data_IF_937262563335
#
_entry.id   IF_937262563335
#
_cell.length_a   1.000
_cell.length_b   1.000
_cell.length_c   1.000
_cell.angle_alpha   90.00
_cell.angle_beta   90.00
_cell.angle_gamma   90.00
#
_symmetry.space_group_name_H-M   'P 1'
#
loop_
_entity.id
_entity.type
_entity.pdbx_description
1 polymer ?
#
# COMPACT_ATOMS: atom_id res chain seq x y z
N UNK A 1 5.36 -7.28 7.55
CA UNK A 1 4.68 -6.30 7.36
C UNK A 1 3.95 -5.76 8.26
N UNK A 2 4.21 -5.72 10.16
CA UNK A 2 4.41 -5.13 10.86
C UNK A 2 5.39 -3.47 10.75
N UNK A 3 6.69 -3.73 10.42
CA UNK A 3 7.25 -2.72 10.06
C UNK A 3 7.38 -2.00 8.90
N UNK A 4 6.64 -2.55 7.89
CA UNK A 4 6.26 -1.67 6.75
C UNK A 4 5.20 -0.67 7.01
N UNK A 5 4.31 -1.17 7.66
CA UNK A 5 3.20 -0.57 7.92
C UNK A 5 3.15 0.76 8.66
N UNK A 6 4.44 0.24 9.98
CA UNK A 6 4.81 1.57 10.98
C UNK A 6 5.78 2.44 10.39
N UNK A 7 6.23 1.78 8.97
CA UNK A 7 7.11 2.73 8.70
C UNK A 7 6.07 4.05 7.53
N UNK A 8 5.22 3.42 6.73
CA UNK A 8 4.25 3.82 5.87
C UNK A 8 3.19 5.03 7.10
N UNK A 9 3.09 4.70 8.35
CA UNK A 9 2.44 5.99 9.00
C UNK A 9 3.33 6.68 9.60
N UNK A 10 4.74 6.11 9.75
CA UNK A 10 5.63 7.60 10.36
C UNK A 10 6.22 8.41 9.04
N UNK A 11 5.75 8.13 8.01
CA UNK A 11 5.63 9.34 7.18
C UNK A 11 4.15 9.97 6.76
N UNK A 12 3.44 9.74 7.50
CA UNK A 12 1.99 10.33 7.25
C UNK A 12 1.53 10.07 6.32
N UNK A 13 1.55 8.85 5.95
CA UNK A 13 0.66 7.37 4.74
C UNK A 13 -0.36 6.97 5.48
N UNK A 14 -1.37 7.34 5.26
CA UNK A 14 -2.38 6.30 5.43
C UNK A 14 -2.41 5.09 4.56
N UNK A 15 -2.79 3.87 4.82
CA UNK A 15 -3.17 2.51 4.34
C UNK A 15 -3.77 1.95 4.34
N UNK A 16 -5.20 1.85 3.50
CA UNK A 16 -6.40 1.51 3.59
C UNK A 16 -6.32 -0.16 2.42
N UNK A 17 -7.21 -1.17 3.02
CA UNK A 17 -7.17 -2.23 2.26
C UNK A 17 -9.00 -2.59 2.03
N UNK A 18 -9.07 -2.65 0.96
CA UNK A 18 -10.58 -2.31 0.49
C UNK A 18 -10.39 -3.94 -0.57
N UNK A 19 -11.87 -4.09 -0.55
CA UNK A 19 -12.30 -5.65 -1.89
C UNK A 19 -12.83 -4.82 -2.90
N UNK A 20 -12.68 -4.98 -4.32
CA UNK A 20 -13.45 -4.53 -5.42
C UNK A 20 -13.56 -5.27 -6.08
N UNK A 21 -14.64 -6.01 -6.58
CA UNK A 21 -15.10 -6.95 -7.69
C UNK A 21 -14.43 -8.40 -7.39
N UNK A 22 -14.55 -8.61 -6.11
CA UNK A 22 -13.76 -10.04 -5.91
C UNK A 22 -12.24 -10.04 -5.79
N UNK A 23 -11.67 -8.19 -6.21
CA UNK A 23 -10.22 -8.37 -5.78
C UNK A 23 -9.75 -7.61 -4.50
N UNK A 24 -8.55 -7.67 -3.56
CA UNK A 24 -8.04 -6.89 -2.92
C UNK A 24 -7.12 -5.79 -3.10
N UNK A 25 -7.34 -4.73 -3.13
CA UNK A 25 -6.86 -3.46 -3.33
C UNK A 25 -6.74 -2.79 -1.99
N UNK A 26 -4.75 -2.34 -2.25
CA UNK A 26 -4.36 -1.49 -1.34
C UNK A 26 -4.19 0.01 -1.75
N UNK A 27 -4.57 0.45 -0.98
CA UNK A 27 -4.52 2.18 -1.24
C UNK A 27 -3.86 2.91 -0.06
N UNK A 28 -2.85 3.68 -0.37
CA UNK A 28 -1.72 4.60 0.08
C UNK A 28 -2.69 6.14 -0.25
N UNK A 29 -2.79 6.20 1.09
CA UNK A 29 -3.42 7.89 1.28
C UNK A 29 -2.36 8.81 1.89
N UNK A 30 -2.12 10.07 1.89
CA UNK A 30 -1.34 11.29 1.90
C UNK A 30 -2.23 12.20 2.43
N UNK A 31 -2.98 12.34 4.22
CA UNK A 31 -3.88 13.50 4.16
C UNK A 31 -5.12 12.71 3.36
N UNK A 32 -6.02 13.31 2.38
CA UNK A 32 -6.87 13.60 2.25
C UNK A 32 -6.73 12.84 0.41
N UNK A 33 -5.55 12.70 0.13
CA UNK A 33 -5.53 12.57 -1.22
C UNK A 33 -4.77 11.13 -1.51
N UNK A 34 -5.29 10.60 -2.27
CA UNK A 34 -4.90 8.86 -2.44
C UNK A 34 -3.51 8.96 -3.53
N UNK A 35 -2.04 8.56 -2.93
CA UNK A 35 -0.97 9.15 -3.85
C UNK A 35 -0.50 7.79 -4.87
N UNK A 36 -1.51 6.57 -4.02
CA UNK A 36 -0.62 4.93 -4.46
C UNK A 36 -2.17 4.41 -4.27
N UNK A 37 -1.97 3.10 -5.50
CA UNK A 37 -3.58 1.95 -5.42
C UNK A 37 -2.55 0.84 -5.87
N UNK A 38 -2.89 -0.08 -5.57
CA UNK A 38 -2.20 -1.11 -6.39
C UNK A 38 -4.15 -2.32 -6.11
N UNK A 39 -4.17 -3.29 -7.47
CA UNK A 39 -4.93 -4.63 -7.13
C UNK A 39 -3.77 -5.30 -7.20
N UNK A 40 -4.32 -6.46 -5.74
CA UNK A 40 -3.59 -7.60 -5.51
C UNK A 40 -4.53 -8.69 -6.37
N UNK A 41 -3.59 -9.16 -6.91
CA UNK A 41 -4.25 -10.59 -8.19
C UNK A 41 -4.95 -11.82 -7.14
N UNK A 42 -4.75 -12.59 -7.85
CA UNK A 42 -5.66 -14.27 -7.18
C UNK A 42 -4.36 -14.59 -6.55
N UNK A 43 -3.36 -14.56 -6.08
CA UNK A 43 -2.45 -15.32 -5.71
C UNK A 43 -2.49 -14.55 -4.23
N UNK A 44 -1.77 -15.09 -3.26
CA UNK A 44 -2.24 -15.37 -1.89
C UNK A 44 -1.43 -13.89 -0.98
N UNK A 45 -2.53 -13.59 -0.66
CA UNK A 45 -3.09 -12.41 -0.54
C UNK A 45 -1.91 -11.62 0.90
N UNK A 46 -1.27 -12.56 1.75
CA UNK A 46 -0.05 -11.83 2.41
C UNK A 46 0.76 -11.52 1.93
N UNK A 47 1.30 -12.61 0.83
CA UNK A 47 2.43 -12.37 0.31
C UNK A 47 2.44 -11.15 -0.51
N UNK A 48 1.40 -11.21 -1.29
CA UNK A 48 1.03 -9.91 -2.44
C UNK A 48 1.02 -8.78 -1.68
N UNK A 49 0.68 -8.49 -0.77
CA UNK A 49 0.18 -7.35 0.19
C UNK A 49 1.30 -7.04 0.53
N UNK A 50 2.78 -7.88 1.13
CA UNK A 50 3.65 -7.30 1.26
C UNK A 50 4.93 -6.65 0.36
N UNK A 51 4.64 -7.69 -0.55
CA UNK A 51 5.98 -7.66 -2.25
C UNK A 51 5.36 -6.08 -2.86
N UNK A 52 3.49 -5.45 -2.69
CA UNK A 52 3.20 -4.53 -3.17
C UNK A 52 3.28 -3.41 -2.40
N UNK A 53 2.97 -3.50 -0.99
CA UNK A 53 3.34 -2.24 -0.49
C UNK A 53 4.74 -1.55 -0.19
N UNK A 54 5.62 -2.72 -0.58
CA UNK A 54 7.07 -2.74 -0.57
C UNK A 54 7.63 -1.97 -1.70
N UNK A 55 6.90 -2.28 -2.59
CA UNK A 55 6.93 -1.89 -4.11
C UNK A 55 6.58 -0.61 -3.94
N UNK A 56 5.73 -0.02 -3.70
CA UNK A 56 4.68 1.28 -3.42
C UNK A 56 5.42 1.85 -2.89
N UNK A 57 5.61 2.09 -1.33
CA UNK A 57 6.72 2.71 -0.39
C UNK A 57 8.15 2.89 -1.37
N UNK A 58 8.49 2.27 -2.35
CA UNK A 58 9.93 2.15 -2.42
C UNK A 58 9.35 3.04 -3.57
N UNK A 59 8.65 3.51 -4.46
CA UNK A 59 8.48 3.95 -5.67
C UNK A 59 7.64 5.71 -4.91
N UNK A 60 6.81 5.37 -3.76
CA UNK A 60 6.57 6.73 -2.70
C UNK A 60 8.02 7.24 -2.32
N UNK A 61 8.91 6.79 -1.96
CA UNK A 61 10.33 7.51 -1.53
C UNK A 61 11.41 7.91 -2.62
N UNK A 62 11.44 6.98 -3.88
CA UNK A 62 12.03 8.03 -5.01
C UNK A 62 11.29 9.03 -5.31
N UNK A 63 9.77 8.68 -5.37
CA UNK A 63 9.42 10.41 -5.50
C UNK A 63 9.55 11.61 -4.36
N UNK A 64 10.45 11.50 -3.58
CA UNK A 64 10.81 12.14 -2.40
C UNK A 64 9.55 12.43 -1.69
N UNK A 65 8.17 11.57 -1.53
CA UNK A 65 7.22 11.98 -0.62
C UNK A 65 7.09 11.14 0.40
#
# INVERSE_FOLDING_TARGET
MRDLLEKALNKGLGVSFTTEGGFAVIRITKGADVVASCSLGSADFRTSVEDSLQSLLLDLERKGI
#
